data_IF_399542127548
#
_entry.id   IF_399542127548
#
_cell.length_a   1.000
_cell.length_b   1.000
_cell.length_c   1.000
_cell.angle_alpha   90.00
_cell.angle_beta   90.00
_cell.angle_gamma   90.00
#
_symmetry.space_group_name_H-M   'P 1'
#
loop_
_entity.id
_entity.type
_entity.pdbx_description
1 polymer ?
#
# COMPACT_ATOMS: atom_id res chain seq x y z
N UNK A 1 -20.83 16.48 -24.56
CA UNK A 1 -21.91 15.32 -24.10
C UNK A 1 -21.32 14.50 -22.90
N UNK A 2 -22.32 14.99 -21.78
CA UNK A 2 -22.31 14.04 -20.35
C UNK A 2 -22.93 13.14 -20.29
N UNK A 3 -21.84 11.87 -20.59
CA UNK A 3 -22.56 10.60 -20.38
C UNK A 3 -23.41 10.80 -18.96
N UNK A 4 -24.48 10.04 -19.34
CA UNK A 4 -25.57 9.96 -17.93
C UNK A 4 -24.75 8.70 -17.36
N UNK A 5 -23.86 9.01 -16.45
CA UNK A 5 -23.26 7.74 -15.92
C UNK A 5 -24.43 7.19 -15.08
N UNK A 6 -24.42 6.15 -14.88
CA UNK A 6 -25.22 5.32 -13.97
C UNK A 6 -24.41 4.70 -12.67
N UNK A 7 -24.37 5.06 -11.74
CA UNK A 7 -24.17 4.94 -10.33
C UNK A 7 -24.63 4.09 -9.49
N UNK A 8 -25.75 3.42 -9.83
CA UNK A 8 -26.11 2.40 -9.10
C UNK A 8 -25.54 1.20 -9.28
N UNK A 9 -25.30 0.77 -10.13
CA UNK A 9 -24.26 -0.38 -10.29
C UNK A 9 -22.88 -0.37 -10.23
N UNK A 10 -22.21 0.78 -9.33
CA UNK A 10 -20.81 0.63 -9.23
C UNK A 10 -19.78 0.75 -10.80
N UNK A 11 -19.11 1.36 -10.67
CA UNK A 11 -18.14 1.39 -11.78
C UNK A 11 -16.91 1.07 -11.97
N UNK A 12 -16.78 -0.20 -13.03
CA UNK A 12 -16.22 -1.45 -12.47
C UNK A 12 -14.71 -0.90 -14.34
N UNK A 13 -14.84 0.27 -14.91
CA UNK A 13 -14.08 0.89 -15.85
C UNK A 13 -13.57 2.15 -15.26
N UNK A 14 -12.62 2.82 -15.44
CA UNK A 14 -12.42 3.92 -15.36
C UNK A 14 -12.84 4.83 -16.55
N UNK A 15 -12.28 4.30 -17.90
CA UNK A 15 -12.70 5.03 -18.76
C UNK A 15 -13.75 5.52 -18.99
N UNK A 16 -15.06 5.15 -18.53
CA UNK A 16 -16.34 6.10 -18.36
C UNK A 16 -16.73 7.12 -17.80
N UNK A 17 -15.98 7.23 -16.88
CA UNK A 17 -15.32 8.77 -16.27
C UNK A 17 -15.15 9.72 -17.15
N UNK A 18 -14.71 9.30 -18.43
CA UNK A 18 -13.96 10.77 -19.40
C UNK A 18 -12.87 11.16 -18.40
N UNK A 19 -12.07 11.66 -19.36
CA UNK A 19 -10.35 12.11 -18.94
C UNK A 19 -10.48 12.81 -17.91
N UNK A 20 -11.11 14.31 -18.15
CA UNK A 20 -11.42 15.41 -16.93
C UNK A 20 -11.36 14.32 -14.90
N UNK A 21 -12.73 13.46 -14.73
CA UNK A 21 -12.76 13.17 -13.77
C UNK A 21 -11.86 11.94 -13.57
N UNK A 22 -11.35 11.19 -14.58
CA UNK A 22 -9.92 10.36 -14.54
C UNK A 22 -8.33 10.94 -13.76
N UNK A 23 -8.38 12.28 -14.40
CA UNK A 23 -7.40 12.62 -13.95
C UNK A 23 -7.64 13.57 -12.49
N UNK A 24 -8.93 14.15 -12.00
CA UNK A 24 -8.80 14.27 -11.01
C UNK A 24 -8.82 13.77 -10.04
N UNK A 25 -9.25 12.52 -10.35
CA UNK A 25 -9.16 11.10 -9.35
C UNK A 25 -7.40 9.98 -8.95
N UNK A 26 -6.65 10.61 -10.02
CA UNK A 26 -5.42 10.22 -9.98
C UNK A 26 -4.81 11.06 -9.27
N UNK A 27 -4.96 11.89 -9.25
CA UNK A 27 -4.38 13.12 -8.56
C UNK A 27 -4.80 13.19 -7.25
N UNK A 28 -5.80 13.30 -7.18
CA UNK A 28 -6.28 12.61 -5.60
C UNK A 28 -5.63 11.51 -4.70
N UNK A 29 -5.44 10.26 -5.43
CA UNK A 29 -5.59 9.18 -5.15
C UNK A 29 -3.75 9.20 -5.16
N UNK A 30 -2.72 10.12 -5.83
CA UNK A 30 -1.08 10.22 -5.82
C UNK A 30 -1.57 10.85 -4.60
N UNK A 31 -1.32 11.83 -3.84
CA UNK A 31 -1.82 12.85 -2.46
C UNK A 31 -2.07 11.54 -1.38
N UNK A 32 -3.20 10.80 -1.75
CA UNK A 32 -3.34 9.96 -0.67
C UNK A 32 -2.37 9.00 0.01
N UNK A 33 -1.80 8.12 -1.48
CA UNK A 33 -0.92 7.40 -1.37
C UNK A 33 0.76 7.59 -1.01
N UNK A 34 0.81 9.41 -1.72
CA UNK A 34 2.02 9.62 -1.21
C UNK A 34 2.42 9.90 -0.04
N UNK A 35 1.79 9.97 1.58
CA UNK A 35 2.07 9.96 2.54
C UNK A 35 2.89 8.15 2.86
N UNK A 36 1.75 7.73 2.44
CA UNK A 36 2.16 6.06 2.82
C UNK A 36 3.45 5.59 2.34
N UNK A 37 3.57 6.07 1.21
CA UNK A 37 4.78 5.62 0.25
C UNK A 37 6.36 6.32 0.88
N UNK A 38 6.28 7.58 1.22
CA UNK A 38 7.66 8.14 2.17
C UNK A 38 7.44 7.78 2.92
N UNK A 39 6.23 7.70 4.22
CA UNK A 39 6.45 7.47 5.74
C UNK A 39 7.28 5.96 5.82
N UNK A 40 6.70 4.94 4.82
CA UNK A 40 6.61 3.86 5.35
C UNK A 40 8.47 3.26 4.58
N UNK A 41 9.33 4.04 4.05
CA UNK A 41 10.92 3.60 4.40
C UNK A 41 10.94 4.44 4.95
N UNK A 42 10.96 5.35 5.19
CA UNK A 42 11.48 6.46 6.40
C UNK A 42 11.20 5.74 8.16
N UNK A 43 10.32 5.13 8.61
CA UNK A 43 10.18 4.18 9.41
C UNK A 43 11.02 2.60 9.69
N UNK A 44 11.71 2.28 8.59
CA UNK A 44 12.14 1.01 7.87
C UNK A 44 13.37 1.26 7.67
N UNK A 45 14.29 2.45 7.77
CA UNK A 45 15.03 2.73 7.25
C UNK A 45 15.45 2.33 5.66
N UNK A 46 14.64 1.59 4.82
CA UNK A 46 14.44 1.90 3.23
C UNK A 46 14.97 2.98 2.48
N UNK A 47 15.60 2.93 1.86
CA UNK A 47 15.24 4.47 0.46
C UNK A 47 14.35 4.58 -0.11
N UNK A 48 14.29 6.29 0.50
CA UNK A 48 12.75 6.95 0.22
C UNK A 48 13.35 6.98 -1.40
N UNK A 49 14.15 6.88 -2.37
CA UNK A 49 14.47 7.14 -3.59
C UNK A 49 14.02 6.04 -4.46
N UNK A 50 14.69 5.04 -3.81
CA UNK A 50 14.54 3.35 -4.14
C UNK A 50 12.95 3.08 -4.09
N UNK A 51 12.70 3.50 -2.99
CA UNK A 51 11.25 2.71 -3.23
C UNK A 51 10.21 3.72 -3.79
N UNK A 52 10.48 4.82 -4.35
CA UNK A 52 9.25 5.51 -5.12
C UNK A 52 9.60 5.26 -6.25
N UNK A 53 10.77 4.88 -6.64
CA UNK A 53 11.03 4.33 -8.22
C UNK A 53 10.85 3.19 -8.35
N UNK A 54 10.52 2.27 -7.62
CA UNK A 54 9.99 0.88 -7.64
C UNK A 54 8.51 1.02 -7.19
N UNK A 55 7.74 1.79 -6.70
CA UNK A 55 6.75 2.00 -6.80
C UNK A 55 6.24 2.61 -7.61
N UNK A 56 6.35 3.71 -8.67
CA UNK A 56 6.58 4.31 -9.74
C UNK A 56 6.36 2.77 -10.87
N UNK A 57 7.49 1.96 -11.14
CA UNK A 57 7.51 1.08 -11.61
C UNK A 57 6.66 -0.20 -11.69
N UNK A 58 5.96 -0.24 -10.49
CA UNK A 58 5.40 -1.35 -9.88
C UNK A 58 3.76 -0.85 -10.40
N UNK A 59 3.42 0.48 -10.40
CA UNK A 59 2.18 1.10 -10.87
C UNK A 59 2.31 0.86 -12.36
N UNK A 60 3.23 1.41 -13.26
CA UNK A 60 3.20 1.20 -14.30
C UNK A 60 3.03 -0.36 -15.00
N UNK A 61 3.69 -0.87 -14.13
CA UNK A 61 3.58 -2.76 -14.74
C UNK A 61 1.88 -3.11 -14.91
N UNK A 62 1.37 -2.56 -13.50
CA UNK A 62 -0.23 -3.10 -12.80
C UNK A 62 -0.87 -2.52 -13.87
N UNK A 63 -0.65 -1.17 -14.54
CA UNK A 63 -1.39 -0.33 -15.41
C UNK A 63 -1.41 -1.33 -16.58
N UNK A 64 -0.13 -1.22 -17.33
CA UNK A 64 0.03 -2.30 -18.41
C UNK A 64 -0.76 -3.92 -18.76
N UNK A 65 -0.89 -4.48 -17.12
CA UNK A 65 -1.08 -5.68 -16.84
C UNK A 65 -3.17 -5.91 -16.83
N UNK A 66 -3.53 -4.11 -16.10
CA UNK A 66 -4.43 -4.34 -16.62
C UNK A 66 -5.14 -3.27 -17.49
N UNK A 67 -4.52 -3.35 -18.44
CA UNK A 67 -5.03 -2.78 -19.65
C UNK A 67 -5.28 -1.02 -19.11
N UNK A 68 -4.71 -0.80 -17.86
CA UNK A 68 -5.67 0.56 -17.78
C UNK A 68 -7.15 0.79 -17.40
N UNK A 69 -7.71 -0.21 -17.13
CA UNK A 69 -8.94 -0.16 -16.54
C UNK A 69 -9.21 0.27 -14.99
N UNK A 70 -8.44 -0.62 -14.16
CA UNK A 70 -7.88 0.22 -13.05
C UNK A 70 -7.13 1.15 -12.68
N UNK A 71 -7.93 2.82 -11.81
CA UNK A 71 -6.78 3.64 -12.08
C UNK A 71 -6.69 3.67 -10.58
N UNK A 72 -5.32 2.63 -10.19
CA UNK A 72 -4.89 2.66 -8.72
C UNK A 72 -3.44 3.46 -8.96
N UNK A 73 -2.68 4.01 -7.66
CA UNK A 73 -1.08 4.04 -7.33
C UNK A 73 -0.75 2.73 -6.82
N UNK A 74 -0.01 1.72 -6.66
CA UNK A 74 1.11 0.98 -5.59
C UNK A 74 1.86 2.06 -5.13
N UNK A 75 1.54 1.84 -3.94
CA UNK A 75 2.18 2.21 -2.83
C UNK A 75 3.03 1.60 -1.86
N UNK A 76 4.05 1.51 -1.26
CA UNK A 76 4.13 1.00 0.40
C UNK A 76 2.91 0.84 0.65
N UNK A 77 2.69 -0.42 1.81
CA UNK A 77 2.06 -0.74 2.96
C UNK A 77 2.35 -0.79 4.27
N UNK A 78 1.74 0.07 5.01
CA UNK A 78 1.87 -0.05 6.78
C UNK A 78 1.43 -1.71 6.94
N UNK A 79 0.68 -2.85 6.80
CA UNK A 79 0.91 -3.75 7.26
C UNK A 79 2.21 -4.70 6.99
N UNK A 80 3.18 -4.16 6.01
CA UNK A 80 4.34 -5.02 6.46
C UNK A 80 5.37 -4.09 7.40
N UNK A 81 5.04 -3.19 7.91
CA UNK A 81 5.81 -2.27 9.49
C UNK A 81 6.11 -3.41 10.19
N UNK A 82 5.44 -4.01 10.59
CA UNK A 82 5.46 -5.36 11.82
C UNK A 82 6.79 -6.19 11.43
N UNK A 83 6.50 -6.72 10.11
CA UNK A 83 7.38 -7.54 9.49
C UNK A 83 8.56 -6.94 9.39
N UNK A 84 8.74 -5.89 9.18
CA UNK A 84 10.39 -5.25 8.84
C UNK A 84 10.90 -4.82 9.96
N UNK A 85 9.85 -4.14 11.58
CA UNK A 85 10.27 -3.80 12.98
C UNK A 85 10.84 -5.01 13.57
N UNK A 86 10.07 -6.81 13.08
CA UNK A 86 11.17 -7.96 13.58
C UNK A 86 12.22 -8.30 13.20
N UNK A 87 11.87 -8.54 11.62
CA UNK A 87 13.24 -9.01 10.76
C UNK A 87 14.82 -7.78 10.65
N UNK A 88 14.41 -6.65 10.76
CA UNK A 88 14.95 -5.74 10.29
C UNK A 88 14.86 -4.44 11.08
N UNK A 89 15.15 -4.60 12.70
CA UNK A 89 14.93 -3.26 13.49
C UNK A 89 15.70 -2.13 13.30
N UNK A 90 14.98 -1.07 13.48
CA UNK A 90 16.08 0.32 13.56
C UNK A 90 17.14 -0.05 14.52
N UNK A 91 17.89 0.33 14.34
CA UNK A 91 19.05 0.25 15.03
C UNK A 91 19.17 1.73 16.56
N UNK A 92 19.90 1.78 17.38
CA UNK A 92 20.30 3.14 18.04
C UNK A 92 21.35 3.57 17.65
N UNK A 93 20.81 4.86 17.93
CA UNK A 93 22.23 5.92 17.75
C UNK A 93 22.96 6.06 18.75
N UNK A 94 24.04 7.11 19.00
CA UNK A 94 24.75 7.58 20.42
C UNK A 94 24.13 7.33 21.48
N UNK A 95 22.71 8.73 20.95
CA UNK A 95 21.87 9.39 21.82
C UNK A 95 20.49 8.25 22.28
N UNK A 96 20.62 7.21 21.90
CA UNK A 96 19.93 5.58 22.24
C UNK A 96 18.57 5.78 21.21
N UNK A 97 18.17 6.74 19.92
CA UNK A 97 17.44 6.70 19.17
C UNK A 97 17.38 5.90 18.10
N UNK A 98 16.12 5.32 17.56
CA UNK A 98 16.09 4.21 16.62
C UNK A 98 16.23 4.84 15.30
N UNK A 99 17.21 5.32 14.94
CA UNK A 99 17.54 6.18 13.50
C UNK A 99 18.51 5.50 12.77
N UNK A 100 19.03 4.46 13.09
CA UNK A 100 19.86 3.64 12.46
C UNK A 100 18.96 2.61 11.62
N UNK A 101 19.57 2.88 10.31
CA UNK A 101 18.91 1.57 9.31
C UNK A 101 20.06 0.51 9.56
N UNK A 102 19.00 -0.74 9.66
CA UNK A 102 20.10 -2.17 10.15
C UNK A 102 19.85 -2.93 8.31
N UNK A 103 21.12 -1.99 7.73
CA UNK A 103 21.27 -2.73 6.25
C UNK A 103 21.58 -4.26 6.29
N UNK A 104 22.21 -4.87 7.18
CA UNK A 104 22.84 -5.91 7.04
C UNK A 104 20.79 -6.69 7.03
N UNK A 105 20.21 -6.44 7.45
CA UNK A 105 18.70 -7.59 7.97
C UNK A 105 17.33 -6.98 6.85
N UNK A 106 17.83 -5.61 6.24
CA UNK A 106 17.03 -4.79 5.10
C UNK A 106 16.40 -6.13 4.54
N UNK A 107 17.54 -6.68 3.12
CA UNK A 107 17.19 -7.57 1.73
C UNK A 107 16.70 -9.11 2.72
N UNK A 108 16.71 -8.89 3.53
CA UNK A 108 16.07 -10.26 4.06
C UNK A 108 14.50 -9.91 4.28
N UNK A 109 14.42 -8.45 5.09
CA UNK A 109 13.12 -7.76 5.17
C UNK A 109 12.32 -7.75 3.77
N UNK A 110 12.80 -7.13 2.71
CA UNK A 110 12.64 -7.31 1.26
C UNK A 110 12.60 -8.87 0.74
N UNK A 111 12.84 -9.70 0.80
CA UNK A 111 13.13 -10.88 0.74
C UNK A 111 11.89 -11.54 0.98
N UNK A 112 11.22 -11.40 2.47
CA UNK A 112 9.79 -11.97 3.27
C UNK A 112 8.90 -11.04 2.00
N UNK A 113 9.08 -9.52 2.21
CA UNK A 113 7.72 -8.95 1.20
C UNK A 113 7.32 -9.45 -0.07
N UNK A 114 8.96 -9.97 -0.57
CA UNK A 114 8.40 -10.62 -2.16
C UNK A 114 7.88 -11.74 -2.27
N UNK A 115 8.19 -12.48 -1.11
CA UNK A 115 7.43 -14.29 -1.01
C UNK A 115 6.13 -13.75 -0.39
N UNK A 116 5.77 -12.76 0.29
CA UNK A 116 4.28 -12.53 -0.08
C UNK A 116 3.75 -11.86 -1.15
N UNK A 117 4.15 -11.67 -1.70
CA UNK A 117 3.32 -11.93 -3.40
C UNK A 117 2.73 -13.17 -3.89
N UNK A 118 4.08 -14.48 -3.62
CA UNK A 118 3.60 -15.57 -3.98
C UNK A 118 2.14 -15.95 -3.21
N UNK A 119 2.40 -15.40 -1.81
CA UNK A 119 0.59 -15.59 -1.35
C UNK A 119 -0.63 -15.18 -1.72
N UNK A 120 -0.48 -13.97 -2.38
CA UNK A 120 -1.41 -13.22 -3.40
C UNK A 120 -1.51 -14.15 -4.25
N UNK A 121 -0.80 -14.60 -4.94
CA UNK A 121 -0.73 -15.20 -6.17
C UNK A 121 -1.56 -16.44 -5.87
N UNK A 122 -1.49 -17.60 -5.18
CA UNK A 122 -1.77 -18.64 -4.79
C UNK A 122 -3.65 -18.24 -3.76
N UNK A 123 -3.82 -16.79 -3.85
CA UNK A 123 -5.05 -16.60 -3.02
C UNK A 123 -5.70 -16.18 -4.83
N UNK A 124 -5.38 -15.91 -5.61
CA UNK A 124 -6.05 -15.14 -6.97
C UNK A 124 -6.40 -16.67 -7.51
N UNK A 125 -5.32 -17.50 -7.09
CA UNK A 125 -5.74 -18.84 -8.20
C UNK A 125 -6.64 -19.74 -7.42
N UNK A 126 -7.08 -19.58 -6.30
CA UNK A 126 -7.84 -20.27 -5.31
C UNK A 126 -9.25 -18.98 -5.64
N UNK A 127 -9.26 -17.85 -5.73
CA UNK A 127 -10.70 -17.11 -5.77
C UNK A 127 -11.12 -17.33 -7.33
N UNK A 128 -9.54 -17.78 -8.34
CA UNK A 128 -10.13 -18.52 -9.81
C UNK A 128 -11.06 -19.66 -9.63
N UNK A 129 -10.87 -20.41 -9.17
CA UNK A 129 -10.62 -21.83 -8.64
C UNK A 129 -12.34 -22.29 -8.12
N UNK A 130 -12.64 -21.35 -7.18
CA UNK A 130 -13.76 -21.36 -6.17
C UNK A 130 -14.45 -20.68 -5.94
N UNK A 131 -14.40 -19.53 -7.05
CA UNK A 131 -15.48 -18.43 -6.63
C UNK A 131 -14.98 -17.27 -5.81
N UNK A 132 -15.50 -15.90 -6.03
CA UNK A 132 -14.97 -15.17 -4.93
C UNK A 132 -15.93 -15.01 -3.57
N UNK A 133 -17.34 -15.66 -4.02
CA UNK A 133 -18.00 -15.31 -2.98
C UNK A 133 -17.75 -16.39 -1.96
N UNK A 134 -17.08 -17.66 -2.22
CA UNK A 134 -16.30 -18.64 -0.78
C UNK A 134 -15.34 -18.16 -0.58
N UNK A 135 -14.41 -17.19 -1.20
CA UNK A 135 -13.54 -16.93 -0.49
C UNK A 135 -13.85 -15.67 0.53
N UNK A 136 -14.52 -15.09 0.35
CA UNK A 136 -14.55 -13.56 1.11
C UNK A 136 -15.63 -14.24 2.62
N UNK A 137 -15.95 -15.43 2.44
CA UNK A 137 -16.72 -16.30 3.61
C UNK A 137 -15.68 -16.05 4.77
N UNK A 138 -14.39 -16.64 4.46
CA UNK A 138 -13.21 -16.18 5.43
C UNK A 138 -13.00 -14.98 5.76
N UNK A 139 -12.93 -14.25 5.03
CA UNK A 139 -12.70 -12.74 5.09
C UNK A 139 -14.00 -12.22 5.62
N UNK A 140 -14.71 -12.10 6.72
CA UNK A 140 -15.62 -11.43 7.10
C UNK A 140 -15.50 -9.87 7.59
N UNK A 141 -16.12 -9.37 7.41
CA UNK A 141 -15.92 -7.67 7.86
C UNK A 141 -15.67 -7.51 9.58
N UNK A 142 -16.79 -8.15 10.28
CA UNK A 142 -16.26 -8.32 11.40
C UNK A 142 -14.84 -8.50 11.68
N UNK A 143 -14.10 -9.36 11.35
CA UNK A 143 -12.83 -9.71 11.29
C UNK A 143 -11.22 -8.44 10.87
N UNK A 144 -12.13 -8.04 9.32
CA UNK A 144 -11.20 -7.27 8.49
C UNK A 144 -11.33 -5.68 9.30
N UNK A 145 -12.52 -4.75 9.83
CA UNK A 145 -12.72 -4.09 10.32
C UNK A 145 -11.80 -3.95 11.39
N UNK A 146 -12.06 -4.84 12.57
CA UNK A 146 -11.11 -4.22 13.66
C UNK A 146 -9.74 -4.09 13.27
N UNK A 147 -9.29 -4.48 12.18
CA UNK A 147 -7.73 -5.23 11.76
C UNK A 147 -7.30 -3.75 11.24
N UNK A 148 -8.20 -3.17 10.27
CA UNK A 148 -8.04 -1.89 10.09
C UNK A 148 -8.18 -0.69 10.79
N UNK A 149 -8.16 -0.83 11.69
CA UNK A 149 -8.83 0.26 13.21
C UNK A 149 -7.52 0.12 14.07
N UNK A 150 -7.21 -1.13 13.97
CA UNK A 150 -5.50 -1.32 14.84
C UNK A 150 -4.64 -0.80 14.16
N UNK A 151 -4.51 -1.04 12.63
CA UNK A 151 -3.23 -0.76 12.11
C UNK A 151 -3.38 1.00 11.68
N UNK A 152 -4.44 1.41 11.67
CA UNK A 152 -4.65 2.62 11.92
C UNK A 152 -4.49 3.89 13.50
N UNK A 153 -4.76 3.24 14.15
CA UNK A 153 -4.63 3.50 15.83
C UNK A 153 -2.93 3.27 15.98
N UNK A 154 -2.25 2.30 15.85
CA UNK A 154 -1.12 2.14 15.85
C UNK A 154 0.00 3.18 15.35
N UNK A 155 -0.71 3.71 13.91
CA UNK A 155 0.22 4.70 13.16
C UNK A 155 0.02 6.27 13.55
N UNK A 156 -0.88 6.15 14.51
CA UNK A 156 -1.53 7.78 14.60
C UNK A 156 -0.66 8.28 15.94
N UNK A 157 0.68 7.84 16.35
CA UNK A 157 1.34 8.00 17.23
C UNK A 157 2.25 8.77 16.28
N UNK A 158 2.57 8.02 15.38
CA UNK A 158 3.91 8.02 14.36
C UNK A 158 3.45 9.48 13.24
N UNK A 159 2.42 9.58 13.03
CA UNK A 159 1.49 10.66 12.28
C UNK A 159 1.94 12.06 13.03
N UNK A 160 1.27 12.02 14.42
CA UNK A 160 1.43 13.12 15.34
C UNK A 160 3.16 13.41 15.66
N UNK A 161 3.71 12.46 15.96
CA UNK A 161 5.30 13.02 16.14
C UNK A 161 5.82 13.61 15.25
N UNK A 162 5.76 12.89 13.44
CA UNK A 162 6.04 13.68 12.21
C UNK A 162 5.65 15.35 11.75
N UNK A 163 4.11 15.39 12.88
CA UNK A 163 3.30 16.60 12.31
C UNK A 163 4.28 17.75 13.55
N UNK A 164 4.69 17.44 14.32
CA UNK A 164 5.11 18.18 15.31
C UNK A 164 6.72 18.76 14.75
N UNK A 165 7.14 17.66 14.98
CA UNK A 165 8.79 17.95 14.83
C UNK A 165 8.80 18.79 13.36
N UNK A 166 7.99 19.40 12.73
CA UNK A 166 8.04 20.80 11.45
C UNK A 166 7.51 21.93 11.97
N UNK A 167 7.63 22.14 13.72
CA UNK A 167 7.02 23.20 13.80
C UNK A 167 7.96 23.66 14.89
#
# INVERSE_FOLDING_TARGET
MSQNIDYSNGIYDARQLGAGRMLILGVQHMFAMFGATVLVPLLTGLSVSTTLLCAGLGTLLFHFITKGKVPAFLGSSFAYLGGFSIVAPMLADADGNLTIANTQMLPYACAGVAFSGLVYLAVSLLISTFGIRRIMRFFPPVVTGPIIIAIGLILAPSAISLSLIKI
#
